data_IF_789250479396
#
_entry.id   IF_789250479396
#
_cell.length_a   1.000
_cell.length_b   1.000
_cell.length_c   1.000
_cell.angle_alpha   90.00
_cell.angle_beta   90.00
_cell.angle_gamma   90.00
#
_symmetry.space_group_name_H-M   'P 1'
#
loop_
_entity.id
_entity.type
_entity.pdbx_description
1 polymer ?
#
# COMPACT_ATOMS: atom_id res chain seq x y z
N UNK A 1 36.49 19.15 -40.50
CA UNK A 1 35.68 19.83 -41.44
C UNK A 1 34.73 18.67 -40.16
N UNK A 2 33.88 19.29 -39.52
CA UNK A 2 31.92 18.64 -38.52
C UNK A 2 32.48 17.22 -37.84
N UNK A 3 31.42 17.40 -36.88
CA UNK A 3 30.71 17.83 -36.38
C UNK A 3 30.22 16.83 -35.32
N UNK A 4 29.89 16.61 -33.90
CA UNK A 4 28.71 16.62 -33.03
C UNK A 4 28.27 15.21 -32.61
N UNK A 5 28.29 14.39 -31.62
CA UNK A 5 26.96 14.10 -30.90
C UNK A 5 26.22 13.35 -30.91
N UNK A 6 26.08 11.83 -30.25
CA UNK A 6 24.92 11.89 -29.47
C UNK A 6 26.07 11.11 -28.08
N UNK A 7 25.66 11.78 -27.00
CA UNK A 7 25.55 11.29 -25.47
C UNK A 7 24.81 10.41 -24.90
N UNK A 8 24.78 9.55 -23.90
CA UNK A 8 24.02 8.81 -23.30
C UNK A 8 23.05 7.65 -23.89
N UNK A 9 23.30 6.64 -22.96
CA UNK A 9 22.67 5.35 -22.25
C UNK A 9 23.24 4.24 -21.90
N UNK A 10 24.30 4.05 -20.84
CA UNK A 10 24.37 3.62 -20.09
C UNK A 10 24.32 3.91 -18.45
N UNK A 11 23.63 3.25 -18.15
CA UNK A 11 23.55 2.81 -16.65
C UNK A 11 22.05 2.33 -15.88
N UNK A 12 22.09 1.29 -15.34
CA UNK A 12 21.61 0.46 -14.61
C UNK A 12 20.32 -0.28 -15.19
N UNK A 13 20.21 -1.31 -16.19
CA UNK A 13 19.31 -2.69 -15.86
C UNK A 13 20.26 -3.54 -14.84
N UNK A 14 19.99 -3.92 -13.70
CA UNK A 14 20.40 -4.69 -12.90
C UNK A 14 20.10 -4.44 -11.39
N UNK A 15 18.82 -5.48 -11.06
CA UNK A 15 18.40 -6.46 -9.91
C UNK A 15 18.73 -6.02 -8.59
N UNK A 16 17.99 -5.33 -7.88
CA UNK A 16 18.29 -6.32 -6.64
C UNK A 16 16.67 -6.63 -5.91
N UNK A 17 16.34 -7.59 -5.59
CA UNK A 17 15.28 -8.10 -4.99
C UNK A 17 15.26 -7.28 -3.57
N UNK A 18 14.43 -6.65 -3.14
CA UNK A 18 14.21 -5.17 -1.93
C UNK A 18 14.04 -6.39 -1.28
N UNK A 19 14.79 -7.33 -0.03
CA UNK A 19 14.72 -7.05 0.89
C UNK A 19 14.00 -6.88 2.46
N UNK A 20 12.99 -7.39 2.68
CA UNK A 20 12.23 -7.52 3.50
C UNK A 20 12.66 -8.34 4.69
N UNK A 21 14.01 -7.52 5.51
CA UNK A 21 14.19 -8.20 6.71
C UNK A 21 13.61 -7.51 8.02
N UNK A 22 13.38 -8.59 8.77
CA UNK A 22 12.63 -8.16 10.03
C UNK A 22 13.24 -7.44 11.11
N UNK A 23 12.18 -6.78 11.33
CA UNK A 23 12.64 -5.60 12.70
C UNK A 23 12.85 -4.05 12.00
N UNK A 24 11.81 -4.00 11.29
CA UNK A 24 11.82 -1.90 11.37
C UNK A 24 10.79 -1.81 12.27
N UNK A 25 11.62 -1.58 13.57
CA UNK A 25 11.09 -0.39 14.68
C UNK A 25 11.39 0.83 13.83
N UNK A 26 10.53 1.64 13.58
CA UNK A 26 10.73 2.99 12.87
C UNK A 26 10.80 3.49 13.41
N UNK A 27 12.51 3.70 14.16
CA UNK A 27 12.86 4.73 14.70
C UNK A 27 13.35 5.78 13.64
N UNK A 28 13.13 7.05 14.33
CA UNK A 28 13.51 7.98 13.28
C UNK A 28 14.34 8.72 13.23
N UNK A 29 15.50 7.61 12.84
CA UNK A 29 17.27 8.31 12.79
C UNK A 29 17.77 7.23 11.56
N UNK A 30 17.54 7.61 10.61
CA UNK A 30 18.76 7.45 9.66
C UNK A 30 18.10 6.44 8.03
N UNK A 31 17.04 7.09 7.28
CA UNK A 31 16.78 6.53 6.10
C UNK A 31 16.02 7.60 5.57
N UNK A 32 16.24 8.07 4.77
CA UNK A 32 15.22 9.90 3.96
C UNK A 32 14.63 9.01 2.79
N UNK A 33 13.55 8.67 3.60
CA UNK A 33 12.58 8.13 2.72
C UNK A 33 11.19 8.38 3.68
N UNK A 34 9.59 9.41 3.46
CA UNK A 34 9.87 10.19 2.33
C UNK A 34 8.76 11.24 2.28
N UNK A 35 8.37 11.40 3.56
CA UNK A 35 7.25 12.34 3.33
C UNK A 35 8.05 13.61 4.71
N UNK A 36 7.45 14.58 4.20
CA UNK A 36 7.78 15.71 5.27
C UNK A 36 7.41 15.55 6.78
N UNK A 37 7.70 15.37 7.69
CA UNK A 37 7.44 15.00 9.34
C UNK A 37 5.88 16.17 9.40
N UNK A 38 6.27 17.24 8.71
CA UNK A 38 5.16 18.60 9.27
C UNK A 38 4.73 18.69 7.70
N UNK A 39 4.22 17.71 7.02
CA UNK A 39 3.17 18.23 5.68
C UNK A 39 1.90 19.30 5.61
N UNK A 40 1.34 19.04 6.37
CA UNK A 40 0.13 20.17 6.87
C UNK A 40 -0.29 19.76 8.98
N UNK A 41 0.11 20.93 9.68
CA UNK A 41 -0.21 20.80 11.05
C UNK A 41 -2.32 20.70 11.11
N UNK A 42 -3.12 21.09 9.83
CA UNK A 42 -4.08 21.07 10.58
C UNK A 42 -4.61 19.53 9.45
N UNK A 43 -3.39 18.94 9.14
CA UNK A 43 -4.17 17.66 8.47
C UNK A 43 -5.70 16.65 8.88
N UNK A 44 -6.29 17.07 10.16
CA UNK A 44 -7.01 16.06 10.54
C UNK A 44 -8.36 17.01 9.41
N UNK A 45 -8.04 18.10 9.19
CA UNK A 45 -9.71 18.90 8.80
C UNK A 45 -9.06 18.45 7.07
N UNK A 46 -7.79 18.30 6.49
CA UNK A 46 -7.41 18.12 5.19
C UNK A 46 -6.64 16.22 5.27
N UNK A 47 -6.98 15.52 5.23
CA UNK A 47 -6.42 14.38 4.83
C UNK A 47 -5.67 14.64 3.92
N UNK A 48 -6.15 14.09 2.60
CA UNK A 48 -6.03 14.49 1.31
C UNK A 48 -4.55 15.13 0.94
N UNK A 49 -4.61 16.11 1.50
CA UNK A 49 -2.80 17.11 1.70
C UNK A 49 -1.99 16.47 1.78
N UNK A 50 -1.98 14.87 2.36
CA UNK A 50 -0.61 14.27 2.66
C UNK A 50 -0.29 14.03 1.03
N UNK A 51 -0.88 13.99 -0.10
CA UNK A 51 -0.58 13.20 -1.40
C UNK A 51 0.50 14.22 -1.93
N UNK A 52 0.38 15.88 -1.19
CA UNK A 52 1.05 16.59 -2.23
C UNK A 52 2.56 16.61 -1.70
N UNK A 53 2.91 16.16 -0.83
CA UNK A 53 3.72 16.17 0.07
C UNK A 53 5.10 14.84 0.30
N UNK A 54 5.09 13.93 -0.92
CA UNK A 54 5.90 12.96 -0.68
C UNK A 54 7.00 13.44 -1.28
N UNK A 55 8.24 13.40 -1.28
CA UNK A 55 9.75 13.42 -1.84
C UNK A 55 10.52 12.80 -2.70
N UNK A 56 10.89 13.07 -3.85
CA UNK A 56 12.14 12.42 -4.82
C UNK A 56 11.56 11.30 -5.46
N UNK A 57 11.56 9.65 -5.54
CA UNK A 57 11.02 9.09 -6.64
C UNK A 57 9.72 9.09 -6.29
N UNK A 58 8.94 8.23 -4.74
CA UNK A 58 7.36 8.06 -5.27
C UNK A 58 6.71 9.86 -4.95
N UNK A 59 7.61 10.92 -5.72
CA UNK A 59 6.90 12.30 -5.33
C UNK A 59 5.81 12.25 -5.95
N UNK A 60 5.42 11.57 -7.02
CA UNK A 60 4.27 12.05 -8.57
C UNK A 60 3.06 11.26 -7.67
N UNK A 61 3.24 9.77 -6.78
CA UNK A 61 2.52 9.35 -5.67
C UNK A 61 1.01 9.74 -5.51
N UNK A 62 -0.39 10.12 -6.46
CA UNK A 62 -1.21 10.85 -5.92
C UNK A 62 -2.48 10.05 -5.09
N UNK A 63 -2.10 8.64 -5.03
CA UNK A 63 -2.94 7.58 -4.13
C UNK A 63 -4.53 7.62 -4.79
N UNK A 64 -5.36 7.58 -3.44
CA UNK A 64 -6.56 7.81 -4.24
C UNK A 64 -7.27 9.57 -3.75
N UNK A 65 -6.24 10.19 -3.90
CA UNK A 65 -6.30 11.79 -3.72
C UNK A 65 -7.49 12.24 -5.24
N UNK A 66 -8.52 13.05 -4.39
CA UNK A 66 -9.78 13.07 -5.48
C UNK A 66 -10.73 12.57 -4.94
N UNK A 67 -10.75 10.89 -4.98
CA UNK A 67 -11.85 9.80 -4.78
C UNK A 67 -12.03 9.92 -3.09
N UNK A 68 -13.61 9.22 -2.84
CA UNK A 68 -14.25 8.65 -2.08
C UNK A 68 -13.11 8.53 -0.52
N UNK A 69 -13.89 8.85 -0.08
CA UNK A 69 -13.48 8.44 1.84
C UNK A 69 -13.79 7.18 1.91
N UNK A 70 -13.29 5.76 2.21
CA UNK A 70 -14.08 4.72 2.95
C UNK A 70 -13.14 4.03 4.10
N UNK A 71 -13.82 3.99 5.03
CA UNK A 71 -13.79 3.58 6.11
C UNK A 71 -13.98 2.25 6.54
N UNK A 72 -13.09 1.86 7.12
CA UNK A 72 -13.06 0.65 7.24
C UNK A 72 -13.43 0.26 8.72
N UNK A 73 -14.45 -0.66 8.75
CA UNK A 73 -15.32 -0.63 10.30
C UNK A 73 -15.46 -2.01 10.98
N UNK A 74 -14.76 -2.77 9.64
CA UNK A 74 -14.95 -4.41 10.01
C UNK A 74 -13.17 -4.51 9.89
N UNK A 75 -12.26 -5.47 10.78
CA UNK A 75 -11.02 -5.82 10.85
C UNK A 75 -11.22 -7.24 10.40
N UNK A 76 -12.44 -8.28 10.00
CA UNK A 76 -12.60 -9.48 9.92
C UNK A 76 -12.17 -9.63 8.18
N UNK A 77 -11.39 -10.57 7.50
CA UNK A 77 -10.84 -11.14 6.21
C UNK A 77 -11.18 -12.55 6.14
N UNK A 78 -12.06 -13.18 6.21
CA UNK A 78 -12.20 -14.89 6.28
C UNK A 78 -12.85 -15.10 4.86
N UNK A 79 -12.90 -14.54 4.03
CA UNK A 79 -13.34 -14.50 2.57
C UNK A 79 -12.34 -14.08 1.58
N UNK A 80 -11.17 -14.39 0.47
CA UNK A 80 -10.48 -13.57 0.05
C UNK A 80 -11.39 -13.59 -1.60
N UNK A 81 -12.28 -14.01 -1.73
CA UNK A 81 -12.90 -13.96 -2.91
C UNK A 81 -14.27 -13.45 -2.99
N UNK A 82 -15.23 -13.33 -1.94
CA UNK A 82 -15.96 -12.09 -1.58
C UNK A 82 -15.93 -11.27 -0.32
N UNK A 83 -15.16 -10.27 -0.45
CA UNK A 83 -14.85 -9.54 0.34
C UNK A 83 -15.99 -8.64 1.03
N UNK A 84 -16.39 -8.49 2.39
CA UNK A 84 -17.34 -7.76 2.53
C UNK A 84 -17.14 -6.34 2.42
N UNK A 85 -18.40 -5.74 2.28
CA UNK A 85 -18.10 -4.55 2.56
C UNK A 85 -17.81 -3.81 3.94
N UNK A 86 -16.92 -2.65 4.03
CA UNK A 86 -16.55 -2.31 5.54
C UNK A 86 -15.08 -3.01 6.12
N UNK A 87 -14.47 -3.94 5.20
CA UNK A 87 -13.46 -4.61 5.32
C UNK A 87 -12.74 -4.09 4.78
N UNK A 88 -11.21 -3.95 4.89
CA UNK A 88 -9.87 -3.90 3.83
C UNK A 88 -10.01 -4.18 2.89
N UNK A 89 -9.95 -5.26 2.65
CA UNK A 89 -10.06 -6.34 1.66
C UNK A 89 -11.09 -5.73 0.41
N UNK A 90 -12.08 -5.48 0.40
CA UNK A 90 -12.99 -4.78 0.23
C UNK A 90 -12.67 -3.35 -0.49
N UNK A 91 -12.22 -2.68 0.18
CA UNK A 91 -11.68 -1.38 -0.03
C UNK A 91 -10.56 -1.28 -1.11
N UNK A 92 -9.62 -2.03 -1.55
CA UNK A 92 -8.58 -2.34 -1.95
C UNK A 92 -8.65 -2.71 -3.29
N UNK A 93 -9.51 -3.87 -3.37
CA UNK A 93 -9.75 -4.29 -4.78
C UNK A 93 -10.84 -3.05 -6.13
N UNK A 94 -11.04 -2.33 -4.95
CA UNK A 94 -12.50 -1.23 -5.70
C UNK A 94 -11.30 -0.63 -7.31
N UNK A 95 -12.10 -0.37 -8.11
CA UNK A 95 -11.68 0.28 -9.43
C UNK A 95 -11.62 1.65 -9.22
N UNK A 96 -12.42 2.27 -8.21
CA UNK A 96 -12.27 3.85 -8.00
C UNK A 96 -11.16 4.24 -7.27
N UNK A 97 -10.71 5.50 -7.49
CA UNK A 97 -9.68 5.99 -6.22
C UNK A 97 -10.36 5.96 -5.00
N UNK A 98 -9.82 5.57 -4.09
CA UNK A 98 -10.29 5.49 -2.71
C UNK A 98 -9.14 5.96 -1.36
N UNK A 99 -9.37 6.64 -0.71
CA UNK A 99 -9.13 7.07 0.51
C UNK A 99 -9.34 6.45 1.80
N UNK A 100 -8.80 5.50 1.96
CA UNK A 100 -8.79 4.51 2.89
C UNK A 100 -8.55 4.88 4.22
N UNK A 101 -9.55 5.03 5.77
CA UNK A 101 -8.99 5.48 6.69
C UNK A 101 -9.55 4.63 8.13
N UNK A 102 -9.15 4.39 9.18
CA UNK A 102 -9.50 4.19 10.08
C UNK A 102 -10.38 4.65 11.26
N UNK A 103 -11.49 4.43 11.72
CA UNK A 103 -12.23 5.09 13.04
C UNK A 103 -11.56 5.25 14.40
N UNK A 104 -10.50 3.81 14.28
CA UNK A 104 -9.74 3.60 15.82
C UNK A 104 -8.82 2.19 15.50
N UNK A 105 -8.16 2.02 16.66
CA UNK A 105 -7.28 1.35 16.30
C UNK A 105 -7.68 -0.30 16.20
N UNK A 106 -7.16 -0.83 15.53
CA UNK A 106 -7.58 -1.75 14.27
C UNK A 106 -6.45 -2.98 14.20
N UNK A 107 -6.54 -4.66 14.36
CA UNK A 107 -5.84 -5.46 14.28
C UNK A 107 -6.65 -6.03 13.27
N UNK A 108 -5.96 -6.35 11.57
CA UNK A 108 -6.45 -7.08 10.60
C UNK A 108 -5.81 -8.27 10.34
N UNK A 109 -6.32 -9.17 10.46
CA UNK A 109 -5.52 -10.86 10.74
C UNK A 109 -5.68 -11.19 8.83
N UNK A 110 -4.88 -11.24 8.38
CA UNK A 110 -5.27 -11.53 6.61
C UNK A 110 -4.99 -12.98 6.48
N UNK A 111 -6.04 -13.85 6.17
CA UNK A 111 -5.73 -15.27 5.79
C UNK A 111 -5.28 -15.92 4.34
N UNK A 112 -4.53 -14.66 3.61
CA UNK A 112 -4.36 -14.78 2.12
C UNK A 112 -3.47 -13.58 2.33
N UNK A 113 -2.63 -13.16 1.15
CA UNK A 113 -2.25 -11.60 0.54
C UNK A 113 -3.46 -10.83 0.69
N UNK A 114 -2.89 -9.68 0.43
CA UNK A 114 -3.86 -7.88 0.25
C UNK A 114 -3.20 -7.53 -0.94
N UNK A 115 -4.29 -8.25 -1.82
CA UNK A 115 -3.82 -7.42 -3.36
C UNK A 115 -4.27 -6.02 -3.72
N UNK A 116 -3.94 -5.02 -4.23
CA UNK A 116 -4.20 -3.68 -4.11
C UNK A 116 -4.43 -3.17 -5.47
N UNK A 117 -5.07 -2.28 -5.85
CA UNK A 117 -5.53 -2.23 -7.12
C UNK A 117 -4.68 -0.51 -7.07
N UNK A 118 -4.43 0.20 -8.46
CA UNK A 118 -4.31 1.40 -8.46
C UNK A 118 -5.26 2.49 -7.99
N UNK A 119 -4.38 3.58 -7.39
CA UNK A 119 -5.04 5.02 -6.59
C UNK A 119 -5.96 4.44 -5.51
N UNK A 120 -5.28 3.66 -4.66
CA UNK A 120 -5.03 4.01 -3.11
C UNK A 120 -4.51 4.62 -2.78
N UNK A 121 -5.22 5.26 -1.10
CA UNK A 121 -3.92 5.60 0.13
C UNK A 121 -4.66 5.09 0.77
N UNK A 122 -3.79 3.87 2.13
CA UNK A 122 -4.59 3.71 3.04
C UNK A 122 -3.83 5.23 3.94
N UNK A 123 -4.42 5.38 4.56
CA UNK A 123 -4.15 6.78 6.22
C UNK A 123 -4.73 5.92 7.27
N UNK A 124 -3.53 5.42 7.84
CA UNK A 124 -3.36 5.17 9.32
C UNK A 124 -3.34 6.04 10.43
N UNK A 125 -3.06 7.51 9.66
CA UNK A 125 -3.23 8.75 10.70
C UNK A 125 -4.14 8.54 11.71
N UNK A 126 -4.26 8.89 13.14
CA UNK A 126 -4.89 8.78 14.57
C UNK A 126 -5.25 7.47 14.89
N UNK A 127 -5.12 6.79 14.30
CA UNK A 127 -5.45 5.02 15.05
C UNK A 127 -4.25 4.25 14.60
N UNK A 128 -4.43 3.15 15.64
CA UNK A 128 -3.13 2.30 15.84
C UNK A 128 -3.36 1.01 15.14
N UNK A 129 -2.83 0.74 13.35
CA UNK A 129 -3.64 -0.23 13.20
C UNK A 129 -2.51 -1.43 12.27
N UNK A 130 -2.36 -2.25 12.66
CA UNK A 130 -2.10 -3.58 12.58
C UNK A 130 -2.69 -4.57 11.51
N UNK A 131 -1.70 -4.59 10.37
CA UNK A 131 -1.65 -5.58 9.60
C UNK A 131 -1.32 -7.04 9.46
N UNK A 132 -1.61 -8.58 9.80
CA UNK A 132 -0.71 -9.05 10.14
C UNK A 132 -1.41 -10.57 9.54
N UNK A 133 -0.58 -11.89 9.43
CA UNK A 133 -0.98 -12.71 9.33
C UNK A 133 -0.89 -13.13 7.73
N UNK A 134 -0.86 -14.10 7.08
CA UNK A 134 -0.97 -14.47 5.39
C UNK A 134 0.11 -13.76 4.63
N UNK A 135 0.12 -13.18 3.14
CA UNK A 135 1.43 -12.93 2.57
C UNK A 135 1.24 -11.03 2.69
N UNK A 136 0.85 -10.63 3.69
CA UNK A 136 0.29 -9.31 3.84
C UNK A 136 0.24 -8.64 2.55
N UNK A 137 1.15 -7.61 2.24
CA UNK A 137 0.43 -6.67 0.95
C UNK A 137 1.03 -7.15 -0.53
N UNK A 138 0.50 -7.48 -1.20
CA UNK A 138 1.03 -7.17 -2.69
C UNK A 138 0.74 -6.32 -3.25
N UNK A 139 1.61 -5.86 -4.10
CA UNK A 139 1.41 -4.41 -5.21
C UNK A 139 2.07 -5.09 -6.33
N UNK A 140 1.16 -5.61 -7.57
CA UNK A 140 1.77 -5.82 -8.77
C UNK A 140 0.93 -5.45 -10.12
N UNK A 141 2.06 -4.55 -10.73
CA UNK A 141 1.29 -4.18 -12.16
C UNK A 141 0.32 -3.03 -11.61
N UNK A 142 0.49 -2.51 -10.73
CA UNK A 142 -0.34 -1.07 -10.17
C UNK A 142 0.43 0.55 -10.26
N UNK A 143 -0.08 1.29 -10.03
CA UNK A 143 0.68 2.80 -10.08
C UNK A 143 -0.62 3.36 -8.68
N UNK A 144 0.26 4.64 -8.18
CA UNK A 144 -0.10 5.70 -7.49
C UNK A 144 -1.12 4.77 -6.17
N UNK A 145 -0.04 4.30 -5.28
CA UNK A 145 -0.43 3.81 -3.84
C UNK A 145 -0.02 4.71 -2.71
N UNK A 146 -0.31 4.93 -1.84
CA UNK A 146 -0.35 5.69 -0.83
C UNK A 146 0.06 4.53 0.48
N UNK A 147 1.00 4.20 1.34
CA UNK A 147 0.68 3.35 2.32
C UNK A 147 1.36 4.21 3.46
N UNK A 148 0.46 4.67 4.52
CA UNK A 148 0.69 5.67 5.31
C UNK A 148 0.42 5.72 7.13
N UNK A 149 1.52 5.24 7.71
CA UNK A 149 0.81 5.21 9.19
C UNK A 149 0.33 3.83 9.86
N UNK A 150 0.53 2.76 9.38
CA UNK A 150 -0.11 1.48 9.24
C UNK A 150 1.03 0.08 9.54
N UNK A 151 0.92 -0.69 10.44
CA UNK A 151 1.85 -1.32 11.17
C UNK A 151 1.87 -2.76 10.51
N UNK A 152 2.57 -2.99 9.31
CA UNK A 152 2.64 -4.62 8.50
C UNK A 152 3.79 -5.24 9.54
N UNK A 153 3.58 -6.68 9.76
CA UNK A 153 4.19 -7.35 10.72
C UNK A 153 3.76 -9.05 11.09
N UNK A 154 4.64 -10.17 11.09
CA UNK A 154 3.97 -11.26 11.25
C UNK A 154 3.10 -11.85 9.64
N UNK A 155 3.68 -11.36 8.75
CA UNK A 155 3.55 -11.72 7.48
C UNK A 155 4.34 -13.33 7.34
N UNK A 156 3.21 -14.13 6.41
CA UNK A 156 3.74 -15.74 6.53
C UNK A 156 2.99 -16.19 5.65
N UNK A 157 4.04 -17.10 4.62
CA UNK A 157 3.38 -17.60 3.22
C UNK A 157 1.72 -18.04 3.17
N UNK A 158 1.20 -18.01 2.97
CA UNK A 158 -0.38 -18.54 3.01
C UNK A 158 -0.36 -19.31 1.86
N UNK A 159 -1.10 -20.11 1.95
CA UNK A 159 -1.24 -21.41 0.95
C UNK A 159 -2.03 -21.00 -0.42
N UNK A 160 -2.17 -21.74 -1.36
CA UNK A 160 -2.99 -21.73 -2.56
C UNK A 160 -4.26 -21.42 -2.51
N UNK A 161 -4.61 -20.13 -2.84
CA UNK A 161 -6.34 -19.88 -2.85
C UNK A 161 -6.83 -19.37 -3.92
N UNK A 162 -8.36 -19.42 -4.28
CA UNK A 162 -8.67 -18.24 -5.03
C UNK A 162 -8.86 -16.75 -4.52
N UNK A 163 -8.51 -15.67 -4.90
CA UNK A 163 -8.97 -14.55 -4.61
C UNK A 163 -8.99 -13.87 -5.56
N UNK A 164 -9.80 -12.18 -4.77
CA UNK A 164 -10.29 -11.20 -5.73
C UNK A 164 -9.17 -10.56 -6.04
N UNK A 165 -8.73 -10.42 -7.18
CA UNK A 165 -7.87 -8.90 -7.35
C UNK A 165 -9.00 -7.93 -7.93
N UNK A 166 -10.30 -7.32 -8.79
CA UNK A 166 -10.76 -6.48 -8.87
C UNK A 166 -12.33 -6.99 -8.75
N UNK A 167 -13.11 -5.77 -8.62
CA UNK A 167 -14.39 -5.79 -8.70
C UNK A 167 -15.04 -7.20 -9.59
N UNK A 168 -14.39 -7.36 -10.64
CA UNK A 168 -14.80 -8.23 -11.94
C UNK A 168 -14.07 -9.42 -11.81
N UNK A 169 -12.58 -9.60 -11.34
CA UNK A 169 -11.77 -10.71 -11.66
C UNK A 169 -11.67 -11.31 -9.97
N UNK A 170 -11.14 -12.65 -10.00
CA UNK A 170 -10.80 -13.27 -9.31
C UNK A 170 -10.09 -14.35 -9.60
N UNK A 171 -9.18 -14.87 -9.64
CA UNK A 171 -7.99 -16.20 -9.74
C UNK A 171 -7.44 -17.03 -9.01
N UNK A 172 -7.12 -17.71 -9.23
CA UNK A 172 -6.12 -18.92 -8.01
C UNK A 172 -4.61 -18.28 -8.00
N UNK A 173 -4.37 -17.82 -7.11
CA UNK A 173 -2.96 -17.33 -6.31
C UNK A 173 -2.36 -18.92 -6.09
N UNK A 174 -1.09 -18.94 -6.21
CA UNK A 174 -0.15 -20.16 -5.86
C UNK A 174 0.29 -19.82 -4.62
N UNK A 175 1.02 -20.53 -3.09
CA UNK A 175 2.04 -20.13 -2.75
C UNK A 175 2.29 -18.29 -2.57
N UNK A 176 2.05 -17.77 -1.43
CA UNK A 176 2.47 -16.71 -1.11
C UNK A 176 3.89 -16.43 -0.99
N UNK A 177 4.50 -15.41 -0.96
CA UNK A 177 5.69 -15.22 -0.71
C UNK A 177 6.21 -14.87 0.69
N UNK A 178 5.23 -14.40 1.48
CA UNK A 178 5.23 -13.89 3.11
C UNK A 178 6.13 -13.39 3.62
N UNK A 179 6.79 -12.24 2.60
CA UNK A 179 7.37 -11.30 2.85
C UNK A 179 7.17 -10.37 4.10
#
# INVERSE_FOLDING_TARGET
MHSFNYLLCFFFFFCFSAFCRSELSISTSFFPLFFRKECNPNWPNNRQSLADCAIGFGQYALGGKGGEYYIVTDSSNDDAVNPRPGTLSYAVIQTEPLWIVFPGNMLIKLSQELIFNSYKTLDGRGANVHIVGGGCITLQFISNVIIHNVHIHNCYPSGGANMRSSPTHYGYRTKSDGF
#
